data_IF_174156106887
#
_entry.id   IF_174156106887
#
_cell.length_a   1.000
_cell.length_b   1.000
_cell.length_c   1.000
_cell.angle_alpha   90.00
_cell.angle_beta   90.00
_cell.angle_gamma   90.00
#
_symmetry.space_group_name_H-M   'P 1'
#
loop_
_entity.id
_entity.type
_entity.pdbx_description
1 polymer ?
#
# COMPACT_ATOMS: atom_id res chain seq x y z
N UNK A 1 32.37 24.47 1.95
CA UNK A 1 31.07 24.15 1.18
C UNK A 1 30.87 23.05 2.74
N UNK A 2 29.71 23.06 3.83
CA UNK A 2 29.53 22.03 4.61
C UNK A 2 28.49 20.77 4.17
N UNK A 3 28.63 19.75 3.88
CA UNK A 3 28.05 18.85 3.29
C UNK A 3 26.59 19.23 4.02
N UNK A 4 25.41 18.85 3.16
CA UNK A 4 23.96 18.97 3.75
C UNK A 4 23.66 18.11 4.63
N UNK A 5 23.17 17.63 5.87
CA UNK A 5 22.89 16.29 6.32
C UNK A 5 21.99 15.61 5.36
N UNK A 6 22.04 14.46 4.87
CA UNK A 6 21.24 13.61 4.60
C UNK A 6 19.99 13.49 5.37
N UNK A 7 18.79 13.46 4.16
CA UNK A 7 17.41 13.09 4.79
C UNK A 7 17.68 11.73 5.69
N UNK A 8 17.44 11.89 7.16
CA UNK A 8 16.85 10.89 7.67
C UNK A 8 15.48 10.09 7.47
N UNK A 9 15.53 9.09 6.95
CA UNK A 9 14.54 8.42 6.47
C UNK A 9 13.37 8.35 7.57
N UNK A 10 12.15 8.50 7.11
CA UNK A 10 10.95 8.73 8.07
C UNK A 10 10.99 7.36 8.64
N UNK A 11 9.89 7.13 9.76
CA UNK A 11 9.34 5.95 9.91
C UNK A 11 8.54 5.47 9.00
N UNK A 12 8.02 5.95 8.32
CA UNK A 12 7.06 5.12 7.52
C UNK A 12 7.92 4.75 6.01
N UNK A 13 8.75 5.83 6.09
CA UNK A 13 10.05 4.87 4.98
C UNK A 13 10.83 3.41 5.64
N UNK A 14 11.20 3.39 7.11
CA UNK A 14 11.62 2.27 7.56
C UNK A 14 10.37 0.99 7.35
N UNK A 15 9.47 1.28 7.76
CA UNK A 15 8.37 0.04 7.82
C UNK A 15 7.88 -0.36 6.18
N UNK A 16 7.61 0.89 5.04
CA UNK A 16 7.48 0.35 3.72
C UNK A 16 8.90 -0.70 3.53
N UNK A 17 10.37 -0.44 3.44
CA UNK A 17 11.59 -1.00 3.77
C UNK A 17 11.21 -2.40 4.26
N UNK A 18 11.08 -2.84 5.18
CA UNK A 18 11.26 -3.58 5.89
C UNK A 18 9.62 -4.71 5.61
N UNK A 19 8.88 -4.12 5.47
CA UNK A 19 7.56 -5.29 4.40
C UNK A 19 8.50 -5.72 3.39
N UNK A 20 9.63 -4.51 2.32
CA UNK A 20 9.36 -4.61 0.87
C UNK A 20 10.59 -5.89 0.89
N UNK A 21 11.59 -5.72 2.29
CA UNK A 21 12.94 -6.69 2.29
C UNK A 21 12.35 -8.15 2.70
N UNK A 22 11.03 -8.09 3.54
CA UNK A 22 10.42 -9.68 3.35
C UNK A 22 9.57 -9.98 2.31
N UNK A 23 9.36 -9.77 1.62
CA UNK A 23 8.59 -9.87 0.14
C UNK A 23 9.47 -9.94 -0.93
N UNK A 24 11.16 -9.57 -0.76
CA UNK A 24 11.52 -9.33 -1.53
C UNK A 24 12.44 -11.22 -1.42
N UNK A 25 12.55 -11.40 -0.42
CA UNK A 25 12.90 -12.93 0.13
C UNK A 25 12.09 -14.00 -1.20
N UNK A 26 10.91 -14.08 -0.92
CA UNK A 26 9.93 -14.86 -1.67
C UNK A 26 9.76 -14.55 -3.23
N UNK A 27 10.96 -13.91 -3.44
CA UNK A 27 10.56 -13.27 -5.23
C UNK A 27 10.94 -14.55 -5.79
N UNK A 28 11.71 -15.35 -5.47
CA UNK A 28 12.42 -16.26 -6.50
C UNK A 28 11.52 -17.65 -6.35
N UNK A 29 10.17 -17.23 -5.74
CA UNK A 29 9.04 -18.69 -5.52
C UNK A 29 8.45 -18.41 -6.74
N UNK A 30 7.89 -19.42 -7.34
CA UNK A 30 6.82 -19.69 -8.56
C UNK A 30 5.91 -20.66 -8.04
N UNK A 31 4.88 -20.72 -8.88
CA UNK A 31 3.92 -21.25 -8.82
C UNK A 31 4.25 -22.26 -10.09
N UNK A 32 3.15 -23.70 -10.17
CA UNK A 32 3.59 -24.73 -10.90
C UNK A 32 3.72 -24.79 -12.55
N UNK A 33 3.11 -23.25 -12.47
CA UNK A 33 3.07 -22.78 -14.04
C UNK A 33 4.43 -21.58 -14.22
N UNK A 34 5.52 -21.74 -13.57
CA UNK A 34 6.23 -21.10 -12.95
C UNK A 34 6.02 -19.19 -13.07
N UNK A 35 5.45 -19.11 -12.67
CA UNK A 35 4.84 -17.14 -12.58
C UNK A 35 5.41 -17.25 -10.78
N UNK A 36 5.68 -15.97 -10.67
CA UNK A 36 6.09 -15.59 -9.15
C UNK A 36 4.97 -15.40 -8.46
N UNK A 37 4.91 -16.36 -6.81
CA UNK A 37 4.13 -16.74 -6.07
C UNK A 37 2.88 -14.94 -6.15
N UNK A 38 3.60 -13.82 -6.01
CA UNK A 38 2.79 -12.50 -6.19
C UNK A 38 1.67 -12.40 -7.40
N UNK A 39 1.66 -13.14 -8.94
CA UNK A 39 1.27 -12.79 -9.66
C UNK A 39 -0.45 -12.94 -9.60
N UNK A 40 -0.95 -12.45 -9.61
CA UNK A 40 -2.93 -12.49 -9.66
C UNK A 40 -3.06 -12.28 -8.33
N UNK A 41 -2.21 -11.71 -7.52
CA UNK A 41 -3.04 -10.76 -5.89
C UNK A 41 -3.00 -9.63 -6.51
N UNK A 42 -4.01 -9.23 -5.83
CA UNK A 42 -4.00 -7.45 -5.42
C UNK A 42 -3.85 -7.17 -4.73
N UNK A 43 -3.15 -6.15 -4.25
CA UNK A 43 -2.53 -5.25 -3.21
C UNK A 43 -3.40 -3.55 -3.00
N UNK A 44 -3.69 -3.20 -2.01
CA UNK A 44 -3.99 -2.05 -1.48
C UNK A 44 -3.16 -1.77 -0.39
N UNK A 45 -3.63 -0.27 -0.46
CA UNK A 45 -2.53 0.28 0.45
C UNK A 45 -3.31 1.49 1.46
N UNK A 46 -3.74 1.06 3.18
CA UNK A 46 -4.38 2.11 3.81
C UNK A 46 -3.33 2.39 4.89
N UNK A 47 -3.45 4.62 5.06
CA UNK A 47 -2.61 4.77 5.87
C UNK A 47 -3.32 5.60 6.58
N UNK A 48 -2.91 5.65 8.11
CA UNK A 48 -3.57 6.37 9.23
C UNK A 48 -2.87 6.84 10.21
N UNK A 49 -2.57 8.53 10.02
CA UNK A 49 -1.64 8.89 10.64
C UNK A 49 -1.87 10.56 11.44
N UNK A 50 -0.95 11.16 12.59
CA UNK A 50 -1.93 12.70 12.71
C UNK A 50 -1.11 13.41 12.10
N UNK A 51 -0.30 13.04 10.80
CA UNK A 51 0.40 14.02 10.41
C UNK A 51 0.34 13.99 8.81
N UNK A 52 0.81 14.82 7.86
CA UNK A 52 0.83 15.25 6.43
C UNK A 52 1.98 13.59 5.99
N UNK A 53 1.73 13.26 4.84
CA UNK A 53 2.62 12.41 4.41
C UNK A 53 1.56 11.02 3.77
N UNK A 54 0.37 10.55 4.10
CA UNK A 54 0.03 9.54 3.90
C UNK A 54 0.35 9.30 2.18
N UNK A 55 -0.07 10.13 1.38
CA UNK A 55 0.54 10.08 -0.14
C UNK A 55 2.00 9.76 -0.37
N UNK A 56 2.38 9.79 0.16
CA UNK A 56 4.09 9.62 0.17
C UNK A 56 4.45 8.52 0.60
N UNK A 57 3.65 7.78 1.42
CA UNK A 57 4.06 6.38 2.47
C UNK A 57 2.87 5.27 1.09
N UNK A 58 1.82 6.06 1.00
CA UNK A 58 0.69 5.67 -0.18
C UNK A 58 1.86 4.84 -1.99
N UNK A 59 2.05 6.10 -2.59
CA UNK A 59 3.10 5.89 -3.47
C UNK A 59 4.61 5.04 -2.85
N UNK A 60 5.32 4.80 -1.98
CA UNK A 60 6.38 4.37 -1.92
C UNK A 60 5.94 2.80 -1.53
N UNK A 61 5.06 2.47 -0.78
CA UNK A 61 4.44 1.05 -0.41
C UNK A 61 3.90 0.32 -1.46
N UNK A 62 2.86 1.79 -2.37
CA UNK A 62 2.42 1.02 -3.79
C UNK A 62 3.66 0.87 -4.90
N UNK A 63 4.46 1.50 -5.01
CA UNK A 63 5.62 1.26 -6.34
C UNK A 63 6.00 -0.17 -5.64
N UNK A 64 6.49 -0.09 -4.42
CA UNK A 64 7.59 -1.73 -4.01
C UNK A 64 6.26 -3.03 -4.10
N UNK A 65 5.21 -2.27 -4.13
CA UNK A 65 4.08 -3.62 -4.19
C UNK A 65 3.32 -4.30 -5.49
N UNK A 66 4.28 -3.15 -6.40
CA UNK A 66 4.18 -3.02 -7.90
C UNK A 66 5.11 -4.18 -7.91
N UNK A 67 6.59 -3.89 -7.75
CA UNK A 67 7.86 -4.44 -7.74
C UNK A 67 7.67 -5.95 -7.41
N UNK A 68 7.07 -6.42 -6.28
CA UNK A 68 7.32 -7.70 -5.88
C UNK A 68 6.25 -8.53 -6.41
N UNK A 69 5.20 -7.99 -7.22
CA UNK A 69 4.61 -8.67 -8.34
C UNK A 69 2.82 -8.61 -8.22
N UNK A 70 2.65 -7.80 -6.88
CA UNK A 70 0.89 -7.27 -6.43
C UNK A 70 0.22 -6.48 -8.24
N UNK A 71 -0.76 -6.87 -8.35
CA UNK A 71 -1.39 -5.79 -8.87
C UNK A 71 -2.30 -4.88 -8.10
N UNK A 72 -2.42 -3.44 -8.42
CA UNK A 72 -2.94 -2.44 -7.67
C UNK A 72 -4.29 -2.05 -8.53
N UNK A 73 -5.73 -1.78 -7.88
CA UNK A 73 -6.63 -1.07 -8.67
C UNK A 73 -6.48 0.81 -8.20
N UNK A 74 -7.52 0.86 -9.55
CA UNK A 74 -7.58 2.04 -9.69
C UNK A 74 -8.11 2.96 -8.53
N UNK A 75 -7.97 3.83 -7.75
CA UNK A 75 -8.00 4.34 -6.73
C UNK A 75 -8.13 3.03 -5.51
N UNK A 76 -6.83 2.15 -5.22
CA UNK A 76 -6.50 1.01 -4.55
C UNK A 76 -5.94 1.57 -3.24
N UNK A 77 -6.28 2.80 -2.64
CA UNK A 77 -5.52 3.54 -1.01
C UNK A 77 -6.43 3.90 -0.84
N UNK A 78 -6.45 4.15 1.14
CA UNK A 78 -7.01 4.96 1.28
C UNK A 78 -6.50 5.53 2.71
N UNK A 79 -7.13 6.85 3.08
CA UNK A 79 -6.57 7.27 4.04
C UNK A 79 -6.82 7.98 5.19
N UNK A 80 -6.48 7.90 6.26
CA UNK A 80 -6.67 9.23 7.36
C UNK A 80 -5.67 10.10 7.44
N UNK A 81 -5.87 11.29 7.83
CA UNK A 81 -4.77 12.42 8.58
C UNK A 81 -5.48 13.34 9.22
N UNK A 82 -5.08 12.91 10.87
CA UNK A 82 -5.67 14.28 11.65
C UNK A 82 -5.25 15.46 11.46
N UNK A 83 -5.79 16.18 12.23
CA UNK A 83 -6.06 17.93 12.24
C UNK A 83 -4.71 17.92 12.91
N UNK A 84 -3.84 19.08 12.01
CA UNK A 84 -3.18 19.70 12.92
C UNK A 84 -2.81 20.32 13.89
N UNK A 85 -1.50 19.98 14.85
CA UNK A 85 -2.06 20.53 16.43
C UNK A 85 -2.78 20.07 17.25
N UNK A 86 -3.79 18.85 16.63
CA UNK A 86 -4.55 17.57 17.26
C UNK A 86 -4.26 16.85 18.11
N UNK A 87 -4.37 16.36 19.35
CA UNK A 87 -4.22 15.11 19.43
C UNK A 87 -4.62 14.22 19.87
N UNK A 88 -5.93 13.72 18.26
CA UNK A 88 -6.76 12.57 18.50
C UNK A 88 -6.37 11.51 17.90
N UNK A 89 -5.96 10.51 18.12
CA UNK A 89 -5.48 9.64 17.14
C UNK A 89 -7.11 8.67 16.87
N UNK A 90 -6.93 8.11 15.15
CA UNK A 90 -8.15 7.63 14.67
C UNK A 90 -8.34 6.68 15.82
N UNK A 91 -8.09 5.85 16.34
CA UNK A 91 -8.72 4.49 17.31
C UNK A 91 -9.40 5.30 18.54
N UNK A 92 -9.29 6.64 18.83
CA UNK A 92 -9.73 7.51 19.77
C UNK A 92 -11.21 8.45 18.88
N UNK A 93 -11.47 8.26 17.75
CA UNK A 93 -12.75 8.07 16.84
C UNK A 93 -13.99 7.64 17.41
N UNK A 94 -15.16 7.92 17.73
CA UNK A 94 -16.19 7.27 18.09
C UNK A 94 -16.74 6.43 16.83
N UNK A 95 -16.44 7.08 15.44
CA UNK A 95 -16.48 6.71 14.17
C UNK A 95 -15.72 6.68 13.30
N UNK A 96 -15.30 6.23 12.21
CA UNK A 96 -14.81 6.48 10.78
C UNK A 96 -15.20 7.82 10.15
N UNK A 97 -14.54 8.82 9.94
CA UNK A 97 -14.76 9.85 9.42
C UNK A 97 -15.75 9.82 7.70
N UNK A 98 -16.60 9.88 7.30
CA UNK A 98 -17.33 9.60 6.03
C UNK A 98 -16.41 9.72 4.88
N UNK A 99 -15.40 10.78 4.78
CA UNK A 99 -14.82 11.16 3.91
C UNK A 99 -13.63 9.51 3.31
N UNK A 100 -13.18 8.98 4.86
CA UNK A 100 -12.57 7.77 5.07
C UNK A 100 -13.01 6.42 4.61
N UNK A 101 -14.28 6.78 5.35
CA UNK A 101 -15.36 5.24 4.75
C UNK A 101 -15.26 4.94 3.48
N UNK A 102 -15.76 6.38 2.73
CA UNK A 102 -16.20 6.28 0.95
C UNK A 102 -15.03 5.76 0.37
N UNK A 103 -13.77 6.51 0.69
CA UNK A 103 -12.50 6.31 0.39
C UNK A 103 -12.30 4.64 -0.23
N UNK A 104 -12.37 4.18 1.74
CA UNK A 104 -12.09 2.78 1.74
C UNK A 104 -13.29 1.88 1.06
N UNK A 105 -14.32 2.38 0.96
CA UNK A 105 -15.43 1.80 0.16
C UNK A 105 -15.18 1.50 -1.73
N UNK A 106 -14.87 2.76 -1.90
CA UNK A 106 -14.01 2.47 -3.15
C UNK A 106 -13.49 1.57 -3.57
N UNK A 107 -11.86 1.65 -2.62
CA UNK A 107 -10.88 0.80 -3.13
C UNK A 107 -11.12 -0.57 -2.69
N UNK A 108 -11.88 -0.87 -1.88
CA UNK A 108 -12.33 -2.23 -1.67
C UNK A 108 -13.25 -2.84 -2.98
N UNK A 109 -13.84 -1.53 -3.41
CA UNK A 109 -14.77 -2.38 -4.71
C UNK A 109 -14.11 -2.74 -5.81
N UNK A 110 -13.32 -1.75 -6.28
CA UNK A 110 -11.87 -1.65 -6.93
C UNK A 110 -11.26 -2.66 -7.44
N UNK A 111 -10.38 -3.05 -6.02
CA UNK A 111 -9.71 -4.05 -5.60
C UNK A 111 -10.15 -5.99 -5.33
N UNK A 112 -11.68 -5.89 -5.58
CA UNK A 112 -12.36 -7.10 -5.38
C UNK A 112 -12.87 -7.29 -7.01
N UNK A 113 -12.85 -5.85 -7.59
CA UNK A 113 -13.56 -6.07 -9.26
C UNK A 113 -12.05 -6.77 -9.84
N UNK A 114 -11.02 -5.90 -9.58
CA UNK A 114 -9.49 -6.46 -10.29
C UNK A 114 -9.33 -7.98 -9.82
N UNK A 115 -9.72 -8.47 -8.78
CA UNK A 115 -9.26 -9.70 -7.90
C UNK A 115 -10.03 -10.72 -8.89
N UNK A 116 -11.24 -10.25 -8.98
CA UNK A 116 -12.10 -11.33 -9.88
C UNK A 116 -11.23 -11.44 -11.81
N UNK A 117 -11.10 -10.35 -11.93
CA UNK A 117 -10.67 -10.32 -13.41
C UNK A 117 -9.28 -11.30 -13.52
N UNK A 118 -8.11 -10.72 -12.73
CA UNK A 118 -7.37 -11.56 -12.33
C UNK A 118 -7.80 -13.31 -11.89
N UNK A 119 -8.33 -13.54 -11.47
CA UNK A 119 -8.86 -15.10 -11.02
C UNK A 119 -9.32 -15.37 -12.04
N UNK A 120 -10.02 -14.89 -13.30
CA UNK A 120 -10.73 -15.28 -14.61
C UNK A 120 -10.23 -15.57 -15.70
N UNK A 121 -8.77 -14.33 -15.66
CA UNK A 121 -7.61 -14.05 -16.69
C UNK A 121 -6.59 -13.83 -15.68
N UNK A 122 -5.58 -14.69 -15.58
CA UNK A 122 -4.81 -14.65 -15.04
C UNK A 122 -3.29 -13.98 -15.84
N UNK A 123 -1.96 -13.67 -15.40
CA UNK A 123 -1.03 -13.19 -15.91
C UNK A 123 -0.86 -14.27 -16.74
N UNK A 124 -0.13 -14.22 -18.21
CA UNK A 124 0.71 -15.03 -18.57
C UNK A 124 1.72 -16.16 -17.92
N UNK A 125 2.05 -16.87 -17.82
CA UNK A 125 3.28 -17.74 -17.79
C UNK A 125 4.32 -17.31 -18.39
N UNK A 126 5.57 -17.14 -17.65
CA UNK A 126 7.17 -16.35 -18.28
C UNK A 126 7.65 -17.09 -19.06
#
# INVERSE_FOLDING_TARGET
MHPFPSPKASSSDLLARQVLERLDAELSETDEQGRPIFFGKVGLVAVVGNEDGAHKVIADLGQGLSDVGFTLAAQGSTYWVGQAMHTTDYQDLQQTPEVTANATGIAIRNAAHLARLLKASPYPAC
#
